data_IF_022684632949
#
_entry.id   IF_022684632949
#
_cell.length_a   1.000
_cell.length_b   1.000
_cell.length_c   1.000
_cell.angle_alpha   90.00
_cell.angle_beta   90.00
_cell.angle_gamma   90.00
#
_symmetry.space_group_name_H-M   'P 1'
#
loop_
_entity.id
_entity.type
_entity.pdbx_description
1 polymer ?
#
# COMPACT_ATOMS: atom_id res chain seq x y z
N UNK A 1 -59.45 -17.90 -8.11
CA UNK A 1 -57.94 -18.31 -7.14
C UNK A 1 -56.87 -17.69 -7.74
N UNK A 2 -56.11 -16.83 -6.83
CA UNK A 2 -55.43 -16.14 -7.57
C UNK A 2 -54.04 -17.08 -6.90
N UNK A 3 -53.16 -17.46 -7.35
CA UNK A 3 -51.52 -18.04 -6.61
C UNK A 3 -50.75 -17.34 -6.77
N UNK A 4 -50.64 -16.52 -5.61
CA UNK A 4 -49.42 -15.41 -5.36
C UNK A 4 -48.06 -16.42 -5.00
N UNK A 5 -47.53 -16.58 -6.25
CA UNK A 5 -45.73 -17.23 -6.49
C UNK A 5 -45.26 -15.79 -5.66
N UNK A 6 -44.41 -16.73 -4.40
CA UNK A 6 -43.80 -15.21 -3.80
C UNK A 6 -42.56 -16.06 -4.35
N UNK A 7 -41.54 -14.96 -5.34
CA UNK A 7 -40.38 -15.21 -5.45
C UNK A 7 -39.73 -14.60 -4.17
N UNK A 8 -39.07 -16.00 -3.67
CA UNK A 8 -38.24 -15.39 -2.57
C UNK A 8 -36.73 -15.31 -3.45
N UNK A 9 -36.31 -14.14 -3.60
CA UNK A 9 -35.03 -13.73 -4.21
C UNK A 9 -33.74 -13.82 -2.91
N UNK A 10 -32.98 -15.45 -3.38
CA UNK A 10 -31.79 -15.54 -2.52
C UNK A 10 -31.03 -14.78 -2.79
N UNK A 11 -30.90 -13.44 -2.15
CA UNK A 11 -29.53 -13.01 -2.15
C UNK A 11 -28.67 -13.92 -1.73
N UNK A 12 -27.60 -14.09 -2.38
CA UNK A 12 -26.28 -15.16 -2.17
C UNK A 12 -25.07 -13.92 -1.43
N UNK A 13 -24.96 -13.67 -0.76
CA UNK A 13 -23.82 -12.69 -0.02
C UNK A 13 -22.80 -13.58 -0.26
N UNK A 14 -22.25 -12.93 -1.43
CA UNK A 14 -20.28 -13.52 -0.98
C UNK A 14 -19.44 -12.43 -0.26
N UNK A 15 -19.56 -12.81 1.11
CA UNK A 15 -18.46 -12.48 1.72
C UNK A 15 -17.04 -11.94 1.39
N UNK A 16 -16.10 -11.76 1.07
CA UNK A 16 -14.86 -11.98 0.84
C UNK A 16 -14.37 -11.66 2.30
N UNK A 17 -13.36 -13.04 2.36
CA UNK A 17 -12.05 -12.98 3.35
C UNK A 17 -11.84 -12.03 4.12
N UNK A 18 -11.63 -11.74 5.57
CA UNK A 18 -11.59 -10.26 5.66
C UNK A 18 -10.11 -9.81 5.35
N UNK A 19 -8.81 -10.88 5.37
CA UNK A 19 -7.84 -10.61 4.56
C UNK A 19 -7.61 -9.94 3.79
N UNK A 20 -8.43 -10.87 2.17
CA UNK A 20 -8.27 -10.05 0.96
C UNK A 20 -9.29 -8.38 1.29
N UNK A 21 -9.38 -8.30 1.76
CA UNK A 21 -10.36 -7.05 1.90
C UNK A 21 -8.95 -5.57 2.41
N UNK A 22 -8.48 -6.34 3.25
CA UNK A 22 -6.99 -5.76 4.02
C UNK A 22 -6.35 -5.23 3.09
N UNK A 23 -5.69 -6.34 2.42
CA UNK A 23 -4.79 -6.36 1.36
C UNK A 23 -5.27 -4.81 0.08
N UNK A 24 -6.51 -5.46 -0.30
CA UNK A 24 -7.06 -4.30 -1.36
C UNK A 24 -6.89 -2.65 -1.05
N UNK A 25 -7.25 -2.89 0.23
CA UNK A 25 -7.34 -1.45 1.10
C UNK A 25 -5.82 -0.92 1.25
N UNK A 26 -4.87 -1.72 1.74
CA UNK A 26 -3.37 -1.12 1.86
C UNK A 26 -2.28 -1.08 0.24
N UNK A 27 -3.26 -2.02 -0.59
CA UNK A 27 -2.42 -1.85 -1.70
C UNK A 27 -3.26 -0.53 -2.41
N UNK A 28 -4.25 0.04 -2.23
CA UNK A 28 -4.95 1.05 -2.97
C UNK A 28 -3.89 2.38 -2.13
N UNK A 29 -3.82 1.81 -0.79
CA UNK A 29 -2.89 3.14 0.01
C UNK A 29 -1.63 3.39 -0.68
N UNK A 30 -0.86 2.12 -0.77
CA UNK A 30 0.44 2.09 -1.74
C UNK A 30 0.57 2.93 -3.08
N UNK A 31 -0.64 2.46 -3.68
CA UNK A 31 -0.97 3.20 -5.20
C UNK A 31 -0.99 4.78 -4.76
N UNK A 32 -1.80 5.26 -3.76
CA UNK A 32 -1.81 6.29 -4.40
C UNK A 32 -0.67 6.97 -3.72
N UNK A 33 0.13 6.67 -2.86
CA UNK A 33 1.03 6.96 -2.76
C UNK A 33 2.56 6.73 -3.73
N UNK A 34 2.18 5.74 -4.07
CA UNK A 34 3.33 5.77 -6.06
C UNK A 34 2.72 6.67 -6.84
N UNK A 35 1.71 7.43 -6.71
CA UNK A 35 0.72 8.43 -7.49
C UNK A 35 1.94 9.73 -7.49
N UNK A 36 1.19 9.73 -5.68
CA UNK A 36 1.82 11.19 -5.35
C UNK A 36 2.76 11.36 -5.80
N UNK A 37 4.44 10.18 -5.65
CA UNK A 37 5.49 10.53 -5.97
C UNK A 37 5.65 10.72 -7.27
N UNK A 38 5.43 10.04 -8.41
CA UNK A 38 5.28 10.33 -9.73
C UNK A 38 5.19 12.05 -10.12
N UNK A 39 3.79 12.21 -9.02
CA UNK A 39 3.47 13.93 -9.33
C UNK A 39 4.36 14.66 -8.63
N UNK A 40 5.13 14.42 -7.99
CA UNK A 40 6.18 15.31 -7.32
C UNK A 40 5.20 16.33 -6.02
N UNK A 41 3.88 15.27 -5.57
CA UNK A 41 3.04 15.74 -4.42
C UNK A 41 3.58 15.32 -3.10
N UNK A 42 4.50 16.30 -2.81
CA UNK A 42 4.72 15.69 -1.14
C UNK A 42 3.87 15.69 -0.18
N UNK A 43 2.87 16.83 0.16
CA UNK A 43 1.83 16.87 0.86
C UNK A 43 1.06 15.51 1.14
N UNK A 44 0.22 15.18 -0.62
CA UNK A 44 -0.07 13.51 -0.73
C UNK A 44 0.36 13.06 -0.23
N UNK A 45 2.00 12.44 -0.63
CA UNK A 45 2.68 11.12 -0.66
C UNK A 45 3.01 11.12 0.86
N UNK A 46 3.02 11.94 1.64
CA UNK A 46 3.68 12.46 3.52
C UNK A 46 1.92 12.13 3.88
N UNK A 47 0.66 12.07 4.08
CA UNK A 47 -0.45 12.00 4.34
C UNK A 47 -0.28 10.61 4.42
N UNK A 48 -0.27 9.50 3.39
CA UNK A 48 -0.41 7.85 3.41
C UNK A 48 0.78 7.21 4.29
N UNK A 49 1.66 8.45 5.19
CA UNK A 49 2.30 7.64 6.28
C UNK A 49 2.05 8.13 7.67
N UNK A 50 2.03 6.96 8.20
CA UNK A 50 1.80 6.86 9.68
C UNK A 50 2.29 7.88 10.48
N UNK A 51 1.50 7.85 11.69
CA UNK A 51 2.16 8.96 12.45
C UNK A 51 3.38 8.74 13.27
N UNK A 52 4.38 8.14 13.38
CA UNK A 52 5.65 7.49 13.60
C UNK A 52 6.34 8.17 12.41
N UNK A 53 5.81 7.55 11.10
CA UNK A 53 7.21 8.25 10.66
C UNK A 53 7.12 9.67 9.96
N UNK A 54 5.74 10.37 10.57
CA UNK A 54 5.44 11.78 11.07
C UNK A 54 6.00 12.63 11.68
N UNK A 55 6.69 11.90 12.41
CA UNK A 55 7.39 11.97 13.98
C UNK A 55 8.74 12.44 13.58
N UNK A 56 9.33 11.22 12.59
CA UNK A 56 10.79 11.27 12.25
C UNK A 56 11.30 12.18 11.27
N UNK A 57 9.74 12.58 10.18
CA UNK A 57 10.17 13.36 9.42
C UNK A 57 8.72 14.97 9.64
N UNK A 58 8.78 15.76 10.12
CA UNK A 58 7.85 16.97 10.58
C UNK A 58 7.37 17.55 9.48
N UNK A 59 8.06 17.27 8.18
CA UNK A 59 7.85 17.99 7.29
C UNK A 59 7.98 17.27 5.98
N UNK A 60 7.02 17.23 5.43
CA UNK A 60 6.18 16.48 3.76
C UNK A 60 7.58 16.99 3.14
N UNK A 61 7.90 18.01 2.55
CA UNK A 61 9.26 18.61 1.66
C UNK A 61 10.46 17.19 2.59
N UNK A 62 10.69 17.74 3.90
CA UNK A 62 12.07 16.44 4.08
C UNK A 62 11.73 15.17 4.25
N UNK A 63 10.47 14.63 4.18
CA UNK A 63 10.31 13.56 3.96
C UNK A 63 10.23 12.39 2.29
N UNK A 64 9.78 13.84 1.35
CA UNK A 64 10.08 13.90 0.40
C UNK A 64 11.87 13.55 0.01
N UNK A 65 12.33 14.36 0.35
CA UNK A 65 14.27 14.41 -0.02
C UNK A 65 14.60 13.52 0.65
N UNK A 66 14.02 12.62 1.78
CA UNK A 66 14.31 11.33 1.98
C UNK A 66 14.28 10.29 1.26
N UNK A 67 12.92 10.46 0.63
CA UNK A 67 12.48 9.01 -0.47
C UNK A 67 13.17 9.02 -1.75
N UNK A 68 13.60 10.64 -1.67
CA UNK A 68 14.41 10.37 -2.98
C UNK A 68 15.97 10.31 -3.06
N UNK A 69 16.20 10.24 -1.85
CA UNK A 69 17.63 10.16 -1.49
C UNK A 69 18.06 8.53 -0.99
N UNK A 70 17.05 7.82 -0.54
CA UNK A 70 17.27 6.81 -0.23
C UNK A 70 16.34 5.39 -0.41
N UNK A 71 14.89 6.11 -1.13
CA UNK A 71 14.13 5.13 -1.75
C UNK A 71 14.00 5.63 -3.24
N UNK A 72 14.91 5.92 -3.76
CA UNK A 72 15.54 6.44 -5.36
C UNK A 72 14.35 5.37 -6.20
N UNK A 73 14.17 3.87 -5.94
CA UNK A 73 13.36 3.03 -7.08
C UNK A 73 11.92 3.69 -6.74
N UNK A 74 11.64 3.67 -5.39
CA UNK A 74 9.84 3.63 -4.83
C UNK A 74 9.44 4.85 -5.80
N UNK A 75 10.43 6.02 -5.11
CA UNK A 75 10.13 7.61 -6.07
C UNK A 75 10.08 7.54 -7.68
N UNK A 76 10.85 6.49 -8.64
CA UNK A 76 10.98 6.77 -10.10
C UNK A 76 11.21 5.74 -10.33
N UNK A 77 10.57 4.78 -10.78
CA UNK A 77 10.44 3.68 -11.72
C UNK A 77 10.25 3.40 -13.10
N UNK A 78 10.12 2.49 -13.51
CA UNK A 78 9.82 1.52 -15.03
C UNK A 78 8.36 1.39 -14.96
N UNK A 79 8.67 -0.20 -13.64
CA UNK A 79 7.15 -0.92 -13.04
C UNK A 79 7.35 -1.01 -11.63
N UNK A 80 6.27 -1.14 -11.54
CA UNK A 80 5.63 -1.31 -9.88
C UNK A 80 5.06 -2.09 -9.29
N UNK A 81 5.24 -3.33 -8.86
CA UNK A 81 3.82 -4.51 -9.29
C UNK A 81 3.28 -5.44 -7.80
N UNK A 82 2.42 -5.83 -7.55
CA UNK A 82 2.34 -6.02 -5.99
C UNK A 82 2.28 -7.54 -6.49
N UNK A 83 2.82 -7.86 -4.98
CA UNK A 83 3.62 -9.83 -5.16
C UNK A 83 2.48 -10.02 -3.49
N UNK A 84 3.36 -10.95 -2.94
CA UNK A 84 2.58 -11.09 -1.85
C UNK A 84 2.33 -10.35 -0.95
N UNK A 85 0.98 -10.72 -0.43
CA UNK A 85 1.08 -9.78 1.15
C UNK A 85 0.78 -11.11 2.56
N UNK A 86 0.73 -10.59 3.50
CA UNK A 86 0.50 -10.81 4.83
C UNK A 86 -0.46 -9.55 5.89
N UNK A 87 -1.31 -10.34 6.26
CA UNK A 87 -2.56 -10.14 7.05
C UNK A 87 -2.50 -10.61 8.69
N UNK A 88 -2.55 -9.67 9.46
CA UNK A 88 -2.25 -10.25 10.93
C UNK A 88 -2.54 -8.64 11.98
N UNK A 89 -4.18 -9.35 12.05
CA UNK A 89 -4.60 -7.90 13.18
C UNK A 89 -4.30 -6.78 12.82
N UNK A 90 -4.88 -6.06 12.12
CA UNK A 90 -4.71 -4.57 11.76
C UNK A 90 -3.26 -4.42 11.11
N UNK A 91 -2.75 -5.40 10.75
CA UNK A 91 -1.30 -4.89 10.30
C UNK A 91 -1.08 -5.55 8.78
N UNK A 92 -0.72 -5.73 8.10
CA UNK A 92 -0.66 -5.50 6.38
C UNK A 92 0.95 -5.45 5.89
N UNK A 93 1.43 -6.61 6.10
CA UNK A 93 2.73 -6.49 4.80
C UNK A 93 2.74 -6.93 3.33
N UNK A 94 2.94 -5.78 2.26
CA UNK A 94 3.21 -5.91 1.45
C UNK A 94 4.18 -5.96 0.36
N UNK A 95 5.06 -7.10 -0.21
CA UNK A 95 5.73 -7.18 -1.02
C UNK A 95 5.30 -6.07 -2.24
N UNK A 96 6.38 -5.64 -3.39
CA UNK A 96 6.28 -4.92 -4.18
C UNK A 96 7.84 -5.17 -5.11
N UNK A 97 7.23 -5.70 -6.30
CA UNK A 97 8.63 -5.55 -6.90
C UNK A 97 8.70 -4.50 -8.24
N UNK A 98 9.49 -4.24 -7.74
CA UNK A 98 10.02 -2.79 -8.74
C UNK A 98 11.39 -2.97 -9.76
N UNK A 99 11.00 -2.48 -10.70
CA UNK A 99 12.11 -1.94 -11.60
C UNK A 99 12.13 -0.77 -11.60
N UNK A 100 13.60 0.09 -11.20
CA UNK A 100 14.04 0.92 -11.62
C UNK A 100 14.35 1.58 -12.76
N UNK A 101 14.28 3.10 -12.83
CA UNK A 101 15.08 3.82 -13.94
C UNK A 101 16.17 3.12 -14.88
N UNK A 102 16.95 2.88 -14.23
CA UNK A 102 18.54 1.89 -14.93
C UNK A 102 17.94 0.14 -14.94
N UNK A 103 16.94 -0.23 -14.77
CA UNK A 103 16.18 -1.80 -15.28
C UNK A 103 16.51 -2.23 -14.34
N UNK A 104 17.16 -1.91 -12.98
CA UNK A 104 17.53 -2.78 -11.82
C UNK A 104 16.60 -3.17 -11.31
N UNK A 105 16.24 -4.56 -10.80
CA UNK A 105 15.16 -5.06 -9.94
C UNK A 105 15.14 -4.93 -8.83
N UNK A 106 14.37 -4.77 -7.78
CA UNK A 106 14.28 -4.57 -6.42
C UNK A 106 12.57 -4.89 -5.89
N UNK A 107 12.85 -5.39 -4.58
CA UNK A 107 11.93 -5.68 -3.89
C UNK A 107 12.10 -4.48 -2.77
N UNK A 108 10.34 -4.19 -2.40
CA UNK A 108 10.02 -3.69 -1.41
C UNK A 108 8.92 -4.31 -0.58
N UNK A 109 9.46 -4.49 0.69
CA UNK A 109 8.14 -4.77 1.39
C UNK A 109 8.00 -3.02 2.49
N UNK A 110 6.95 -3.09 1.84
CA UNK A 110 5.97 -2.36 2.85
C UNK A 110 5.22 -2.64 3.86
N UNK A 111 5.14 -2.06 5.23
CA UNK A 111 4.16 -2.52 6.62
C UNK A 111 3.07 -1.10 6.24
N UNK A 112 2.14 -1.93 6.73
CA UNK A 112 0.87 -0.66 6.74
C UNK A 112 -0.23 -1.28 8.36
N UNK A 113 -0.32 -0.02 9.45
CA UNK A 113 -0.91 -0.29 10.27
C UNK A 113 -2.75 0.27 10.01
N UNK A 114 -3.26 -0.20 10.82
CA UNK A 114 -4.99 0.35 10.43
C UNK A 114 -5.08 1.48 11.87
N UNK A 115 -4.88 2.44 11.50
CA UNK A 115 -5.00 3.84 12.15
C UNK A 115 -6.76 3.87 13.18
N UNK A 116 -6.50 4.58 14.45
CA UNK A 116 -8.29 4.72 15.24
C UNK A 116 -9.42 5.09 14.81
N UNK A 117 -8.89 5.33 13.22
CA UNK A 117 -10.03 6.34 12.41
C UNK A 117 -10.35 5.41 11.67
N UNK A 118 -10.20 3.79 11.17
CA UNK A 118 -9.64 2.58 10.43
C UNK A 118 -9.06 2.98 9.22
N UNK A 119 -8.67 4.14 9.11
CA UNK A 119 -7.83 4.01 7.61
C UNK A 119 -6.04 3.10 7.28
N UNK A 120 -5.73 3.16 7.05
CA UNK A 120 -4.33 2.32 6.71
C UNK A 120 -3.84 3.24 6.51
N UNK A 121 -2.53 3.02 7.30
CA UNK A 121 -1.15 3.78 6.74
C UNK A 121 -0.21 3.29 6.90
N UNK A 122 1.13 3.58 6.15
CA UNK A 122 2.25 3.36 6.05
C UNK A 122 3.25 3.68 7.32
N UNK A 123 3.41 2.43 7.50
CA UNK A 123 4.41 2.03 9.00
C UNK A 123 5.78 1.75 8.37
N UNK A 124 5.91 1.45 7.63
CA UNK A 124 7.58 1.07 6.72
C UNK A 124 7.62 1.20 5.37
N UNK A 125 8.73 1.06 5.12
CA UNK A 125 9.29 0.50 3.75
C UNK A 125 11.07 0.24 3.62
N UNK A 126 10.93 -1.36 3.50
CA UNK A 126 12.21 -1.85 3.22
C UNK A 126 12.47 -2.32 1.91
N UNK A 127 13.77 -1.74 1.51
CA UNK A 127 14.08 -1.65 0.32
C UNK A 127 15.19 -2.95 -0.26
N UNK A 128 15.46 -4.11 -0.72
CA UNK A 128 16.77 -4.81 -1.28
C UNK A 128 16.36 -4.76 -2.80
N UNK A 129 17.82 -5.07 -3.27
CA UNK A 129 17.88 -5.50 -4.52
C UNK A 129 17.74 -6.85 -4.89
N UNK A 130 16.68 -7.44 -5.93
CA UNK A 130 16.52 -8.45 -5.93
C UNK A 130 17.55 -9.66 -6.13
N UNK A 131 16.96 -10.52 -5.48
CA UNK A 131 18.33 -11.93 -5.43
C UNK A 131 19.29 -11.58 -4.50
N UNK A 132 19.63 -10.34 -3.38
CA UNK A 132 20.24 -10.53 -2.58
C UNK A 132 19.28 -10.94 -1.19
N UNK A 133 17.80 -11.00 -1.10
CA UNK A 133 17.14 -11.45 -0.06
C UNK A 133 17.56 -12.77 0.26
N UNK A 134 18.19 -13.15 1.76
CA UNK A 134 18.57 -14.05 2.21
C UNK A 134 17.48 -14.72 3.12
#
# INVERSE_FOLDING_TARGET
MRTVVLLAALLISFALPAGATDVAAAQKVIRAQEQAFARNDAAAAYSYAAPAIQEIFPDAEIFMQMVQQSYAPVYRHQSFEFGEAKVSDGYVAQRVQIVDENGEAWEALYTLEEQPDGSLRITGCSLLKAGQAV
#
